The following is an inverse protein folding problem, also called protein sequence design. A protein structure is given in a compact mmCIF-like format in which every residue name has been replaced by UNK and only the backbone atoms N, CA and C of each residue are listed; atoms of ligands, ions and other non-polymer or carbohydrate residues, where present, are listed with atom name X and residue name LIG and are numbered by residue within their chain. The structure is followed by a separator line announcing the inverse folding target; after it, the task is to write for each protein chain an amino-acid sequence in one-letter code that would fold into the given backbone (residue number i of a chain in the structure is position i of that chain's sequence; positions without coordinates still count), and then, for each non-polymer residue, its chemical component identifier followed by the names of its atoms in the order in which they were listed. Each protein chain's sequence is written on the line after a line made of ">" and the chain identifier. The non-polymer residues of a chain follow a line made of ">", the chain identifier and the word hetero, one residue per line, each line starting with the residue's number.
data_IF_290052473504
#
_entry.id   IF_290052473504
#
_cell.length_a   1.000
_cell.length_b   1.000
_cell.length_c   1.000
_cell.angle_alpha   90.00
_cell.angle_beta   90.00
_cell.angle_gamma   90.00
#
_symmetry.space_group_name_H-M   'P 1'
#
loop_
_entity.id
_entity.type
_entity.pdbx_description
1 polymer ?
#
# COMPACT_ATOMS: atom_id res chain seq x y z
N UNK A 1 39.82 -2.54 -11.45
CA UNK A 1 39.63 -0.72 -11.08
C UNK A 1 38.03 -0.83 -11.46
N UNK A 2 37.02 -1.49 -12.34
CA UNK A 2 35.59 -1.22 -12.88
C UNK A 2 34.62 -1.76 -11.64
N UNK A 3 35.35 -3.23 -11.09
CA UNK A 3 34.79 -3.57 -9.96
C UNK A 3 34.66 -2.69 -8.86
N UNK A 4 35.59 -2.04 -8.47
CA UNK A 4 35.73 -1.11 -7.26
C UNK A 4 35.32 -0.12 -7.36
N UNK A 5 35.30 0.59 -8.45
CA UNK A 5 34.28 2.07 -9.02
C UNK A 5 32.80 1.94 -8.64
N UNK A 6 32.70 0.66 -9.02
CA UNK A 6 31.24 -0.03 -8.82
C UNK A 6 30.61 -0.32 -7.52
N UNK A 7 31.75 -0.37 -7.04
CA UNK A 7 31.21 -0.89 -4.86
C UNK A 7 31.22 0.51 -4.82
N UNK A 8 31.98 1.16 -4.80
CA UNK A 8 31.98 3.02 -4.37
C UNK A 8 30.77 3.04 -4.48
N UNK A 9 30.75 3.18 -6.15
CA UNK A 9 29.18 4.11 -6.32
C UNK A 9 28.13 3.74 -5.58
N UNK A 10 28.21 1.95 -5.87
CA UNK A 10 27.04 1.39 -5.30
C UNK A 10 26.93 1.86 -3.64
N UNK A 11 27.54 2.72 -3.24
CA UNK A 11 27.89 3.08 -1.56
C UNK A 11 26.93 4.07 -1.45
N UNK A 12 27.32 5.17 -2.34
CA UNK A 12 26.33 6.64 -2.48
C UNK A 12 25.46 6.48 -3.36
N UNK A 13 25.16 5.58 -4.36
CA UNK A 13 23.68 5.64 -4.71
C UNK A 13 22.55 5.02 -3.98
N UNK A 14 20.87 5.60 -4.10
CA UNK A 14 20.10 5.11 -3.21
C UNK A 14 19.66 4.35 -4.20
N UNK A 15 19.94 2.55 -3.72
CA UNK A 15 19.13 1.61 -3.82
C UNK A 15 17.90 1.63 -3.92
N UNK A 16 17.05 0.74 -4.67
CA UNK A 16 15.56 0.61 -4.21
C UNK A 16 14.96 0.30 -2.97
N UNK A 17 13.59 0.11 -3.26
CA UNK A 17 12.52 -0.26 -1.95
C UNK A 17 13.37 -1.64 -1.03
N UNK A 18 14.58 -2.55 -1.56
CA UNK A 18 15.15 -3.38 -1.12
C UNK A 18 16.24 -2.86 -0.19
N UNK A 19 17.13 -2.04 -0.48
CA UNK A 19 17.86 -1.26 0.33
C UNK A 19 17.07 -0.80 1.32
N UNK A 20 15.90 0.05 1.16
CA UNK A 20 15.49 0.98 1.90
C UNK A 20 15.03 -0.47 3.41
N UNK A 21 14.59 -1.08 3.11
CA UNK A 21 13.65 -2.30 4.16
C UNK A 21 15.60 -3.02 4.99
N UNK A 22 16.06 -3.16 4.34
CA UNK A 22 17.42 -3.08 4.70
C UNK A 22 18.07 -2.13 5.93
N UNK A 23 18.15 -0.97 5.22
CA UNK A 23 18.46 0.19 6.48
C UNK A 23 17.48 0.25 7.55
N UNK A 24 16.35 -0.13 7.09
CA UNK A 24 15.32 0.15 8.42
C UNK A 24 15.51 -1.11 9.20
N UNK A 25 16.10 -2.30 8.75
CA UNK A 25 15.92 -3.76 9.98
C UNK A 25 16.94 -3.07 10.62
N UNK A 26 18.38 -2.72 10.03
CA UNK A 26 19.57 -2.16 10.73
C UNK A 26 19.20 -1.06 11.54
N UNK A 27 18.56 -0.19 11.56
CA UNK A 27 17.87 0.85 12.45
C UNK A 27 17.33 0.28 13.48
N UNK A 28 16.55 -0.24 13.44
CA UNK A 28 15.18 -0.63 14.65
C UNK A 28 16.14 -1.82 15.29
N UNK A 29 16.76 -2.93 14.97
CA UNK A 29 17.22 -4.22 15.53
C UNK A 29 18.84 -3.86 14.67
N UNK A 30 19.78 -2.81 15.64
CA UNK A 30 21.08 -3.40 15.00
C UNK A 30 21.71 -4.17 16.02
N UNK A 31 22.47 -4.53 15.43
CA UNK A 31 23.76 -5.96 15.88
C UNK A 31 24.86 -5.45 16.01
N UNK A 32 25.83 -5.92 16.94
CA UNK A 32 26.89 -5.33 17.09
C UNK A 32 27.38 -4.39 16.54
N UNK A 33 28.86 -3.94 15.64
CA UNK A 33 29.09 -2.74 15.17
C UNK A 33 27.72 -2.12 14.52
N UNK A 34 27.17 -2.68 13.83
CA UNK A 34 25.88 -2.09 13.33
C UNK A 34 25.50 -0.69 14.10
N UNK A 35 25.14 -0.75 15.40
CA UNK A 35 24.92 -0.06 16.79
C UNK A 35 25.57 1.63 16.05
N UNK A 36 26.80 1.54 15.86
CA UNK A 36 27.86 2.79 15.68
C UNK A 36 27.58 2.97 14.51
N UNK A 37 27.19 2.67 13.22
CA UNK A 37 26.42 2.79 11.99
C UNK A 37 25.05 3.27 11.47
N UNK A 38 24.70 3.57 13.16
CA UNK A 38 23.00 3.83 12.46
C UNK A 38 22.78 5.07 12.09
N UNK A 39 23.89 6.00 12.58
CA UNK A 39 23.41 7.35 11.50
C UNK A 39 23.65 7.16 10.28
N UNK A 40 24.24 6.71 9.74
CA UNK A 40 24.92 6.07 8.42
C UNK A 40 23.47 5.65 7.30
N UNK A 41 23.33 4.75 8.02
CA UNK A 41 22.06 3.81 7.77
C UNK A 41 20.87 4.79 8.01
N UNK A 42 20.41 5.74 8.93
CA UNK A 42 19.61 6.66 8.91
C UNK A 42 19.50 7.63 7.73
N UNK A 43 20.73 7.99 7.11
CA UNK A 43 21.01 9.18 6.09
C UNK A 43 20.38 8.41 5.03
N UNK A 44 20.83 7.28 4.81
CA UNK A 44 20.88 6.33 3.94
C UNK A 44 19.08 5.96 3.70
N UNK A 45 18.37 5.39 4.66
CA UNK A 45 17.25 4.87 4.52
C UNK A 45 15.97 6.73 3.66
N UNK A 46 16.69 7.95 4.61
CA UNK A 46 16.02 9.29 4.51
C UNK A 46 16.43 9.64 2.79
N UNK A 47 17.72 9.65 2.65
CA UNK A 47 18.01 9.57 0.91
C UNK A 47 17.43 8.74 0.21
N UNK A 48 16.98 7.35 0.27
CA UNK A 48 16.55 6.70 -0.40
C UNK A 48 14.94 7.22 -0.39
N UNK A 49 14.34 7.84 0.58
CA UNK A 49 12.65 8.11 0.55
C UNK A 49 12.89 9.38 -0.29
N UNK A 50 13.74 10.12 -0.14
CA UNK A 50 13.29 11.99 -0.88
C UNK A 50 13.56 11.56 -2.20
N UNK A 51 14.62 10.09 -2.81
CA UNK A 51 14.65 9.83 -4.20
C UNK A 51 13.25 9.62 -4.58
N UNK A 52 12.48 9.00 -4.23
CA UNK A 52 11.29 8.80 -4.76
C UNK A 52 10.17 8.89 -4.23
N UNK A 53 10.17 10.34 -3.79
CA UNK A 53 9.15 11.32 -3.21
C UNK A 53 8.19 10.44 -2.46
N UNK A 54 8.52 9.81 -1.06
CA UNK A 54 8.35 8.84 -0.16
C UNK A 54 8.40 9.48 1.39
N UNK A 55 7.68 8.50 2.39
CA UNK A 55 7.46 8.97 3.63
C UNK A 55 6.91 8.10 4.55
N UNK A 56 8.10 7.13 4.81
CA UNK A 56 7.63 5.51 5.54
C UNK A 56 8.40 5.72 7.17
N UNK A 57 7.22 5.79 7.62
CA UNK A 57 8.45 5.80 8.74
C UNK A 57 8.70 4.62 9.65
N UNK A 58 10.25 5.12 10.08
CA UNK A 58 11.40 4.07 10.94
C UNK A 58 10.41 3.30 12.02
N UNK A 59 9.71 2.85 12.43
CA UNK A 59 9.08 1.99 13.07
C UNK A 59 8.52 0.20 13.18
N UNK A 60 8.48 -0.14 14.19
CA UNK A 60 8.00 -1.85 14.65
C UNK A 60 6.56 -1.42 13.81
N UNK A 61 5.49 -0.58 13.92
CA UNK A 61 4.61 -0.63 13.64
C UNK A 61 4.00 -0.67 11.91
N UNK A 62 5.34 -0.34 11.31
CA UNK A 62 5.10 -0.37 9.83
C UNK A 62 5.59 -1.70 9.67
N UNK A 63 5.39 -2.84 8.89
CA UNK A 63 5.63 -4.10 8.97
C UNK A 63 6.21 -3.84 7.35
N UNK A 64 7.61 -4.64 7.21
CA UNK A 64 7.83 -5.05 5.47
C UNK A 64 6.46 -5.32 4.81
N UNK A 65 6.28 -4.65 3.77
CA UNK A 65 5.37 -4.77 2.60
C UNK A 65 5.79 -4.62 1.45
N UNK A 66 5.29 -5.60 -0.03
CA UNK A 66 5.62 -5.75 -0.80
C UNK A 66 5.08 -4.88 -1.59
N UNK A 67 5.93 -3.86 -2.36
CA UNK A 67 5.42 -2.44 -3.65
C UNK A 67 6.28 -3.09 -4.84
N UNK A 68 5.58 -3.04 -5.74
CA UNK A 68 5.59 -3.93 -6.86
C UNK A 68 6.32 -2.86 -7.84
N UNK A 69 5.81 -1.86 -7.66
CA UNK A 69 6.51 -0.33 -8.52
C UNK A 69 7.32 0.31 -7.73
N UNK A 70 7.95 -0.51 -6.65
CA UNK A 70 8.96 0.54 -6.07
C UNK A 70 8.10 1.43 -4.75
N UNK A 71 8.51 2.22 -4.12
CA UNK A 71 8.27 2.90 -2.97
C UNK A 71 7.64 4.31 -3.14
N UNK A 72 7.67 4.85 -5.11
CA UNK A 72 7.58 6.00 -5.19
C UNK A 72 5.77 6.47 -4.59
N UNK A 73 6.15 8.07 -4.62
CA UNK A 73 5.01 8.28 -3.64
C UNK A 73 4.14 7.73 -2.42
N UNK A 74 5.02 6.82 -1.80
CA UNK A 74 3.82 6.35 -0.37
C UNK A 74 4.38 7.14 0.19
N UNK A 75 3.27 7.86 1.00
CA UNK A 75 2.93 8.31 2.14
C UNK A 75 2.29 7.86 3.67
N UNK A 76 3.15 7.33 4.34
CA UNK A 76 2.21 7.12 5.69
C UNK A 76 2.57 7.39 6.90
N UNK A 77 1.55 7.90 7.47
CA UNK A 77 1.77 8.59 8.74
C UNK A 77 2.29 8.53 9.62
N UNK A 78 3.08 8.99 10.70
CA UNK A 78 3.72 7.89 12.12
C UNK A 78 2.90 7.23 13.22
N UNK A 79 1.66 7.60 13.32
CA UNK A 79 0.74 7.08 13.85
C UNK A 79 0.30 5.68 13.20
N UNK A 80 0.23 5.46 12.18
CA UNK A 80 -0.46 4.22 11.50
C UNK A 80 0.29 2.88 11.59
N UNK A 81 -0.31 1.76 11.63
CA UNK A 81 -0.10 0.86 11.51
C UNK A 81 -0.38 -0.56 10.36
N UNK A 82 0.64 -1.12 9.87
CA UNK A 82 0.58 -1.82 8.72
C UNK A 82 1.17 -3.48 9.05
N UNK A 83 0.44 -4.18 8.98
CA UNK A 83 0.52 -5.67 9.44
C UNK A 83 1.09 -6.33 8.30
N UNK A 84 1.31 -7.79 8.03
CA UNK A 84 2.57 -8.33 7.81
C UNK A 84 1.85 -9.04 6.34
N UNK A 85 2.93 -9.37 5.56
CA UNK A 85 2.07 -9.56 3.81
C UNK A 85 1.14 -8.27 3.10
N UNK A 86 1.51 -7.35 3.40
CA UNK A 86 0.69 -6.23 2.75
C UNK A 86 1.06 -5.90 1.32
N UNK A 87 0.47 -5.83 0.57
CA UNK A 87 0.86 -5.29 -1.06
C UNK A 87 0.56 -3.75 -1.34
N UNK A 88 1.51 -2.89 -1.01
CA UNK A 88 1.28 -1.02 -1.63
C UNK A 88 1.73 -0.43 -2.90
N UNK A 89 0.94 -0.30 -3.45
CA UNK A 89 1.42 0.25 -4.55
C UNK A 89 1.38 1.78 -4.45
N UNK A 90 1.98 2.64 -5.88
CA UNK A 90 2.55 3.67 -5.57
C UNK A 90 1.33 4.66 -5.91
N UNK A 91 1.85 5.71 -4.86
CA UNK A 91 1.09 7.11 -4.94
C UNK A 91 0.03 6.23 -3.91
N UNK A 92 0.11 5.62 -2.88
CA UNK A 92 -0.70 5.16 -1.69
C UNK A 92 -0.43 6.50 -0.45
N UNK A 93 -0.86 6.83 0.00
CA UNK A 93 -1.66 7.63 1.09
C UNK A 93 -2.30 7.19 2.29
N UNK A 94 -1.35 7.10 3.28
CA UNK A 94 -2.04 6.35 4.62
C UNK A 94 -1.86 7.48 5.52
N UNK A 95 -2.79 8.17 5.39
CA UNK A 95 -2.78 9.62 6.81
C UNK A 95 -3.71 9.57 7.83
N UNK A 96 -3.28 10.15 8.59
CA UNK A 96 -3.95 10.67 10.18
C UNK A 96 -5.00 11.94 9.91
N UNK A 97 -6.29 11.76 10.50
CA UNK A 97 -7.32 12.87 10.66
C UNK A 97 -6.67 13.24 11.86
N UNK A 98 -6.17 14.65 11.69
CA UNK A 98 -5.86 15.69 13.09
C UNK A 98 -6.71 16.87 13.60
N UNK A 99 -7.78 16.62 12.25
CA UNK A 99 -8.57 17.66 12.75
C UNK A 99 -9.79 17.47 13.91
N UNK A 100 -9.54 18.62 15.29
CA UNK A 100 -10.41 18.49 16.13
C UNK A 100 -11.97 18.23 16.22
N UNK A 101 -12.19 17.38 17.27
CA UNK A 101 -13.99 16.96 17.31
C UNK A 101 -14.01 16.15 16.05
N UNK A 102 -13.47 15.65 15.36
CA UNK A 102 -13.76 14.38 14.52
C UNK A 102 -13.81 12.88 15.09
N UNK A 103 -15.19 12.32 14.82
CA UNK A 103 -15.15 11.32 15.00
C UNK A 103 -14.26 10.03 14.44
N UNK A 104 -13.38 10.33 13.74
CA UNK A 104 -12.38 9.31 12.91
C UNK A 104 -11.12 9.90 13.26
N UNK A 105 -10.65 11.10 13.90
CA UNK A 105 -9.42 11.72 14.85
C UNK A 105 -8.27 10.64 14.97
N UNK A 106 -7.59 10.32 14.44
CA UNK A 106 -6.00 9.43 14.49
C UNK A 106 -5.71 8.91 13.49
N UNK A 107 -4.73 7.84 13.34
CA UNK A 107 -4.55 7.01 12.26
C UNK A 107 -5.06 5.73 11.75
N UNK A 108 -4.75 5.26 10.81
CA UNK A 108 -5.42 4.26 10.18
C UNK A 108 -4.44 2.85 10.92
N UNK A 109 -5.39 1.99 11.03
CA UNK A 109 -4.42 0.54 11.66
C UNK A 109 -5.20 -0.29 9.98
N UNK A 110 -4.21 -0.93 9.73
CA UNK A 110 -3.88 -1.94 8.28
C UNK A 110 -3.66 -3.54 8.96
N UNK A 111 -4.67 -4.26 8.54
CA UNK A 111 -4.37 -5.65 8.80
C UNK A 111 -3.37 -5.91 8.04
N UNK A 112 -3.39 -7.54 8.34
CA UNK A 112 -2.46 -8.06 7.75
C UNK A 112 -3.18 -8.85 5.95
N UNK A 113 -2.12 -9.10 5.16
CA UNK A 113 -2.36 -9.59 4.04
C UNK A 113 -3.61 -8.47 3.09
N UNK A 114 -3.29 -7.43 3.48
CA UNK A 114 -4.01 -5.95 2.89
C UNK A 114 -3.51 -5.78 1.20
N UNK A 115 -3.98 -5.71 0.38
CA UNK A 115 -3.68 -4.71 -1.11
C UNK A 115 -4.54 -3.79 -1.74
N UNK A 116 -3.44 -2.90 -1.19
CA UNK A 116 -3.79 -1.30 -1.59
C UNK A 116 -3.54 -0.87 -3.27
N UNK A 117 -4.44 -0.65 -3.86
CA UNK A 117 -4.18 -0.24 -5.60
C UNK A 117 -3.25 1.34 -5.45
N UNK A 118 -3.35 1.17 -6.41
CA UNK A 118 -2.27 2.85 -6.57
C UNK A 118 -2.82 3.33 -6.38
N UNK A 119 -2.29 4.81 -6.24
CA UNK A 119 -3.11 5.95 -5.79
C UNK A 119 -4.26 5.63 -4.72
N UNK A 120 -4.42 5.17 -3.49
CA UNK A 120 -5.41 5.05 -2.82
C UNK A 120 -5.19 5.84 -1.67
N UNK A 121 -6.51 6.51 -1.03
CA UNK A 121 -5.99 6.92 0.03
C UNK A 121 -6.80 6.74 1.35
N UNK A 122 -5.94 6.37 2.14
CA UNK A 122 -6.60 5.52 3.73
C UNK A 122 -6.47 6.63 4.95
N UNK A 123 -7.39 7.48 4.90
CA UNK A 123 -7.35 8.46 6.13
C UNK A 123 -8.42 8.24 7.55
N UNK A 124 -8.02 8.55 8.46
CA UNK A 124 -8.21 8.57 9.65
C UNK A 124 -8.00 7.69 10.53
N UNK A 125 -8.59 7.70 12.13
CA UNK A 125 -8.34 6.65 12.71
C UNK A 125 -9.85 5.61 12.50
N UNK A 126 -8.89 4.85 11.43
CA UNK A 126 -10.38 3.79 11.21
C UNK A 126 -9.13 2.48 11.22
N UNK A 127 -9.99 1.29 10.56
CA UNK A 127 -9.78 0.05 10.72
C UNK A 127 -9.99 -0.88 9.53
N UNK A 128 -8.87 -1.17 8.59
CA UNK A 128 -9.09 -2.14 8.05
C UNK A 128 -8.89 -3.27 8.27
N UNK A 129 -9.69 -4.42 7.63
CA UNK A 129 -9.69 -6.08 8.51
C UNK A 129 -8.48 -6.81 7.51
N UNK A 130 -8.26 -7.68 8.02
CA UNK A 130 -7.05 -8.71 7.21
C UNK A 130 -7.99 -9.30 5.77
N UNK A 131 -6.72 -9.32 4.75
CA UNK A 131 -7.09 -10.22 3.43
C UNK A 131 -8.22 -9.25 2.67
N UNK A 132 -8.30 -7.50 3.32
CA UNK A 132 -9.23 -6.60 2.40
C UNK A 132 -8.55 -6.34 0.94
N UNK A 133 -9.19 -5.96 -0.14
CA UNK A 133 -8.33 -5.17 -1.25
C UNK A 133 -9.11 -3.89 -1.67
N UNK A 134 -8.10 -2.95 -1.50
CA UNK A 134 -8.71 -1.24 -1.98
C UNK A 134 -8.38 -1.27 -3.59
N UNK A 135 -9.25 -0.96 -4.30
CA UNK A 135 -9.05 -0.44 -5.74
C UNK A 135 -7.91 0.38 -5.95
N UNK A 136 -7.80 0.70 -7.14
CA UNK A 136 -6.83 2.24 -6.99
C UNK A 136 -7.88 3.40 -7.03
N UNK A 137 -7.00 4.37 -6.76
CA UNK A 137 -7.95 5.79 -6.24
C UNK A 137 -8.85 5.61 -5.60
N UNK A 138 -9.24 4.57 -4.82
CA UNK A 138 -10.30 4.77 -3.75
C UNK A 138 -9.68 5.58 -2.65
N UNK A 139 -11.03 6.26 -1.89
CA UNK A 139 -10.87 6.77 -0.65
C UNK A 139 -11.47 6.21 0.13
N UNK A 140 -10.97 6.01 1.50
CA UNK A 140 -11.70 5.68 2.69
C UNK A 140 -11.44 5.99 3.65
N UNK A 141 -12.35 6.50 4.52
CA UNK A 141 -12.46 6.74 5.34
C UNK A 141 -13.40 6.69 6.66
N UNK A 142 -13.51 4.99 6.15
CA UNK A 142 -14.23 4.06 7.16
C UNK A 142 -13.61 2.90 7.51
N UNK A 143 -14.49 2.51 8.82
CA UNK A 143 -13.83 1.00 8.99
C UNK A 143 -14.09 -0.01 7.37
N UNK A 144 -13.25 -1.00 7.39
CA UNK A 144 -13.29 -2.01 6.04
C UNK A 144 -13.35 -3.10 6.72
N UNK A 145 -14.35 -4.45 7.19
CA UNK A 145 -14.09 -5.64 7.59
C UNK A 145 -13.39 -6.53 7.23
N UNK A 146 -12.59 -7.65 7.78
CA UNK A 146 -11.71 -8.38 6.86
C UNK A 146 -12.52 -9.32 5.84
N UNK A 147 -11.78 -9.62 4.55
CA UNK A 147 -11.84 -10.25 3.59
C UNK A 147 -12.79 -9.61 2.37
N UNK A 148 -13.00 -8.37 2.57
CA UNK A 148 -13.74 -7.18 1.71
C UNK A 148 -12.48 -6.69 0.74
N UNK A 149 -13.61 -6.51 -0.01
CA UNK A 149 -13.21 -5.68 -1.86
C UNK A 149 -14.12 -4.99 -1.76
N UNK A 150 -12.88 -3.17 -1.99
CA UNK A 150 -13.47 -1.83 -1.90
C UNK A 150 -12.89 -2.14 -3.36
N UNK A 151 -13.93 -1.18 -4.09
CA UNK A 151 -13.64 -0.49 -5.94
C UNK A 151 -14.16 0.40 -5.94
N UNK A 152 -13.72 1.56 -7.06
CA UNK A 152 -13.91 2.78 -6.81
C UNK A 152 -15.51 3.31 -7.41
N UNK A 153 -15.74 2.17 -8.46
CA UNK A 153 -17.03 1.92 -8.59
C UNK A 153 -18.62 1.70 -7.64
N UNK A 154 -18.29 0.62 -6.42
CA UNK A 154 -19.08 -0.21 -5.56
C UNK A 154 -19.03 1.37 -4.30
N UNK A 155 -20.15 2.30 -4.13
CA UNK A 155 -20.16 2.81 -2.61
C UNK A 155 -20.63 1.63 -2.29
N UNK A 156 -20.88 0.61 -2.08
CA UNK A 156 -21.37 -0.43 -1.54
C UNK A 156 -20.16 -1.48 -1.30
N UNK A 157 -19.53 -1.95 0.37
CA UNK A 157 -19.04 -3.04 0.30
C UNK A 157 -19.29 -4.43 -0.11
N UNK A 158 -18.64 -4.83 -1.16
CA UNK A 158 -19.07 -6.42 -1.58
C UNK A 158 -18.55 -7.06 -0.16
N UNK A 159 -19.63 -8.33 0.39
CA UNK A 159 -19.28 -8.69 1.14
C UNK A 159 -19.06 -10.52 0.67
N UNK A 160 -18.09 -10.82 -0.56
CA UNK A 160 -18.44 -11.58 -1.23
C UNK A 160 -16.99 -12.59 -1.47
N UNK A 161 -16.12 -12.73 -0.34
CA UNK A 161 -14.49 -13.89 -0.57
C UNK A 161 -15.15 -15.25 -0.22
N UNK A 162 -15.58 -16.35 -1.19
CA UNK A 162 -14.97 -17.25 -1.26
C UNK A 162 -13.87 -17.42 -1.34
N UNK A 163 -12.64 -18.27 -0.90
CA UNK A 163 -11.24 -18.49 -1.30
C UNK A 163 -11.09 -18.49 -3.01
N UNK A 164 -10.71 -17.33 -3.24
CA UNK A 164 -10.04 -17.37 -4.32
C UNK A 164 -8.62 -17.74 -4.14
N UNK A 165 -8.38 -18.85 -4.69
CA UNK A 165 -6.40 -19.57 -4.88
C UNK A 165 -6.89 -18.42 -6.58
N UNK A 166 -5.94 -17.81 -6.60
CA UNK A 166 -5.39 -16.99 -7.87
C UNK A 166 -5.16 -17.93 -8.83
N UNK A 167 -6.10 -18.15 -10.08
CA UNK A 167 -4.76 -17.85 -11.15
C UNK A 167 -5.11 -16.98 -11.74
N UNK A 168 -3.83 -16.50 -12.36
CA UNK A 168 -3.56 -15.10 -13.41
C UNK A 168 -4.48 -15.24 -14.54
N UNK A 169 -5.36 -14.91 -14.45
CA UNK A 169 -5.71 -14.35 -16.03
C UNK A 169 -6.92 -15.07 -16.27
N UNK A 170 -8.29 -14.92 -15.57
CA UNK A 170 -9.03 -15.47 -17.15
C UNK A 170 -10.71 -14.81 -16.34
N UNK A 171 -10.79 -13.10 -16.87
CA UNK A 171 -11.64 -12.26 -16.00
C UNK A 171 -12.07 -11.73 -17.21
N UNK A 172 -11.82 -11.69 -18.45
CA UNK A 172 -12.31 -10.53 -19.45
C UNK A 172 -13.55 -10.87 -20.24
N UNK A 173 -14.09 -12.22 -20.30
CA UNK A 173 -15.54 -12.55 -20.47
C UNK A 173 -16.86 -12.45 -19.95
N UNK A 174 -15.98 -12.40 -18.62
CA UNK A 174 -17.40 -12.77 -17.71
C UNK A 174 -18.23 -11.07 -17.36
N UNK A 175 -17.30 -9.59 -17.61
CA UNK A 175 -17.85 -8.50 -17.95
C UNK A 175 -18.76 -8.17 -18.99
N UNK A 176 -18.25 -8.83 -20.47
CA UNK A 176 -18.26 -8.53 -21.86
C UNK A 176 -20.11 -9.49 -21.74
N UNK A 177 -20.12 -10.57 -21.22
CA UNK A 177 -21.75 -11.09 -21.01
C UNK A 177 -22.54 -10.06 -20.23
N UNK A 178 -22.50 -9.11 -19.28
CA UNK A 178 -23.32 -8.45 -18.70
C UNK A 178 -23.50 -7.01 -19.22
N UNK A 179 -22.30 -6.94 -20.25
CA UNK A 179 -23.03 -5.52 -20.81
C UNK A 179 -23.90 -5.84 -21.79
N UNK A 180 -23.50 -6.67 -22.89
CA UNK A 180 -24.34 -7.33 -23.61
C UNK A 180 -25.89 -7.50 -23.28
N UNK A 181 -26.10 -8.35 -22.20
CA UNK A 181 -27.84 -8.65 -21.56
C UNK A 181 -28.41 -7.00 -21.61
N UNK A 182 -27.26 -6.16 -20.77
CA UNK A 182 -28.01 -4.73 -20.60
C UNK A 182 -28.56 -4.15 -21.79
N UNK A 183 -27.52 -4.36 -22.82
CA UNK A 183 -27.64 -3.64 -24.39
C UNK A 183 -29.08 -4.35 -25.04
N UNK A 184 -29.30 -5.16 -24.53
CA UNK A 184 -30.42 -5.68 -25.40
C UNK A 184 -32.01 -5.64 -24.56
N UNK A 185 -32.04 -5.50 -23.06
CA UNK A 185 -32.80 -5.17 -22.43
C UNK A 185 -32.56 -3.37 -22.51
N UNK A 186 -32.30 -2.54 -23.29
CA UNK A 186 -32.43 -1.36 -23.10
C UNK A 186 -32.90 -1.04 -24.63
N UNK A 187 -32.92 -1.98 -25.82
CA UNK A 187 -33.43 -1.85 -26.66
C UNK A 187 -34.82 -2.32 -27.52
N UNK A 188 -35.59 -3.76 -25.96
CA UNK A 188 -36.76 -3.49 -26.06
C UNK A 188 -37.63 -2.57 -25.51
N UNK A 189 -37.36 -1.70 -24.72
CA UNK A 189 -37.92 -0.36 -24.24
C UNK A 189 -38.38 0.40 -25.20
N UNK A 190 -37.36 0.66 -26.29
CA UNK A 190 -37.76 1.59 -27.44
C UNK A 190 -38.45 1.26 -28.38
N UNK A 191 -39.19 0.07 -28.58
CA UNK A 191 -39.92 -0.33 -29.38
C UNK A 191 -41.58 -0.76 -28.95
N UNK A 192 -41.79 0.14 -28.31
CA UNK A 192 -43.28 0.36 -27.75
C UNK A 192 -43.56 1.79 -27.82
#
# INVERSE_FOLDING_TARGET
>A
MKKLLKKIYSLFLPHGTRSFWKYRRRILFPKGIQKIFKPYYSLRAQWTQDKLNSSIPITERIRPFQAPHGLCGIFISYGARVGKGCTIFQQVTIGSNTVPGSKKRGAPVIGDRVYIGAGAKIIGGITIGNDVRIGANCIVTDDIPANSTLSWRSRALSHTMSRVTTPLFHGMNTVRRLNEKKRTDMQSVFLL
#
